data_IF_790704484854
#
_entry.id   IF_790704484854
#
_cell.length_a   1.000
_cell.length_b   1.000
_cell.length_c   1.000
_cell.angle_alpha   90.00
_cell.angle_beta   90.00
_cell.angle_gamma   90.00
#
_symmetry.space_group_name_H-M   'P 1'
#
loop_
_entity.id
_entity.type
_entity.pdbx_description
1 polymer ?
#
# COMPACT_ATOMS: atom_id res chain seq x y z
N UNK A 1 9.06 -28.28 -14.63
CA UNK A 1 9.10 -27.10 -13.74
C UNK A 1 10.48 -26.84 -13.90
N UNK A 2 10.53 -25.45 -14.23
CA UNK A 2 12.34 -25.22 -14.27
C UNK A 2 11.73 -23.80 -12.66
N UNK A 3 13.05 -24.27 -11.62
CA UNK A 3 12.98 -23.14 -10.75
C UNK A 3 14.15 -22.46 -10.68
N UNK A 4 13.87 -21.03 -10.83
CA UNK A 4 14.87 -20.49 -10.97
C UNK A 4 15.54 -20.33 -10.13
N UNK A 5 16.97 -20.74 -10.08
CA UNK A 5 18.07 -20.54 -8.64
C UNK A 5 19.40 -19.27 -9.44
N UNK A 6 18.77 -18.46 -8.99
CA UNK A 6 19.65 -17.31 -8.94
C UNK A 6 20.08 -16.97 -7.48
N UNK A 7 21.24 -16.33 -6.81
CA UNK A 7 21.65 -15.48 -5.58
C UNK A 7 20.42 -14.88 -5.26
N UNK A 8 19.36 -15.20 -4.31
CA UNK A 8 18.11 -14.41 -3.58
C UNK A 8 19.25 -13.16 -2.68
N UNK A 9 20.13 -12.27 -3.69
CA UNK A 9 20.34 -11.34 -2.79
C UNK A 9 19.97 -10.20 -2.20
N UNK A 10 18.90 -9.98 -0.84
CA UNK A 10 18.34 -9.04 -0.78
C UNK A 10 19.12 -7.65 -0.53
N UNK A 11 19.06 -7.17 -1.69
CA UNK A 11 20.02 -5.72 -1.38
C UNK A 11 18.94 -4.71 -0.62
N UNK A 12 19.35 -4.63 0.85
CA UNK A 12 18.53 -3.91 1.13
C UNK A 12 19.59 -2.60 1.72
N UNK A 13 18.91 -1.21 1.05
CA UNK A 13 19.67 -0.53 0.64
C UNK A 13 19.86 0.45 1.84
N UNK A 14 20.92 1.04 3.35
CA UNK A 14 20.22 1.63 4.14
C UNK A 14 19.58 2.91 4.01
N UNK A 15 18.80 3.16 5.02
CA UNK A 15 17.75 4.28 4.70
C UNK A 15 19.12 5.78 5.07
N UNK A 16 19.04 7.12 5.20
CA UNK A 16 20.05 8.05 5.49
C UNK A 16 18.66 9.16 5.46
N UNK A 17 19.37 9.70 6.62
CA UNK A 17 18.89 11.26 7.10
C UNK A 17 18.88 12.01 5.83
N UNK A 18 18.07 13.44 6.09
CA UNK A 18 18.36 14.35 4.97
C UNK A 18 20.21 15.12 5.51
N UNK A 19 20.94 15.09 6.08
CA UNK A 19 22.19 14.83 5.97
C UNK A 19 23.24 13.78 5.81
N UNK A 20 22.55 12.85 4.93
CA UNK A 20 23.25 11.85 4.57
C UNK A 20 23.80 10.52 5.64
N UNK A 21 23.79 10.57 6.57
CA UNK A 21 24.23 9.88 7.88
C UNK A 21 22.67 8.84 7.73
N UNK A 22 23.71 7.10 8.34
CA UNK A 22 22.46 6.38 7.79
C UNK A 22 21.59 6.22 9.49
N UNK A 23 20.37 5.77 9.25
CA UNK A 23 19.62 6.59 10.22
C UNK A 23 19.40 4.27 10.67
N UNK A 24 19.77 4.29 11.62
CA UNK A 24 19.94 2.68 12.40
C UNK A 24 18.82 2.80 13.58
N UNK A 25 18.28 3.42 14.05
CA UNK A 25 17.34 3.78 14.98
C UNK A 25 16.17 3.69 13.90
N UNK A 26 15.24 2.38 14.23
CA UNK A 26 13.61 2.32 13.20
C UNK A 26 12.93 3.02 13.28
N UNK A 27 12.40 3.49 14.66
CA UNK A 27 11.22 4.44 14.80
C UNK A 27 11.93 6.12 14.15
N UNK A 28 13.02 6.46 13.89
CA UNK A 28 13.52 7.22 13.18
C UNK A 28 13.05 6.75 11.63
N UNK A 29 13.92 5.70 11.57
CA UNK A 29 13.24 5.18 9.90
C UNK A 29 11.83 5.40 9.63
N UNK A 30 11.12 4.88 10.42
CA UNK A 30 9.56 5.65 9.97
C UNK A 30 9.30 6.75 10.22
N UNK A 31 9.61 7.47 10.65
CA UNK A 31 9.64 9.35 10.39
C UNK A 31 10.09 9.38 9.09
N UNK A 32 11.23 9.39 8.92
CA UNK A 32 11.95 9.56 7.42
C UNK A 32 10.96 8.90 6.17
N UNK A 33 10.70 8.07 6.34
CA UNK A 33 9.48 7.30 5.53
C UNK A 33 8.56 8.09 5.23
N UNK A 34 7.72 8.23 6.71
CA UNK A 34 6.11 9.21 6.63
C UNK A 34 6.99 10.23 5.97
N UNK A 35 7.83 11.06 6.11
CA UNK A 35 8.50 12.72 5.59
C UNK A 35 8.51 12.41 3.93
N UNK A 36 8.95 11.49 3.53
CA UNK A 36 9.19 11.28 2.23
C UNK A 36 7.94 11.13 1.48
N UNK A 37 7.31 9.96 2.13
CA UNK A 37 6.06 9.80 1.41
C UNK A 37 5.14 11.02 1.57
N UNK A 38 4.72 11.46 2.64
CA UNK A 38 4.15 13.14 2.72
C UNK A 38 4.54 13.99 1.45
N UNK A 39 5.73 14.25 1.51
CA UNK A 39 6.67 15.25 0.32
C UNK A 39 6.07 14.63 -0.95
N UNK A 40 6.28 13.38 -1.31
CA UNK A 40 5.84 12.71 -2.34
C UNK A 40 4.76 13.26 -3.21
N UNK A 41 3.60 12.62 -1.94
CA UNK A 41 1.77 13.00 -1.88
C UNK A 41 1.55 14.72 -2.14
N UNK A 42 2.58 15.52 -1.54
CA UNK A 42 2.21 17.11 -1.52
C UNK A 42 2.53 17.45 -3.06
N UNK A 43 3.26 17.18 -3.95
CA UNK A 43 3.58 17.25 -4.93
C UNK A 43 2.42 16.93 -5.86
N UNK A 44 1.90 18.49 -6.30
CA UNK A 44 1.59 18.94 -7.36
C UNK A 44 1.16 17.86 -8.66
N UNK A 45 0.15 16.72 -8.29
CA UNK A 45 0.45 15.21 -9.57
C UNK A 45 -0.38 15.90 -11.10
N UNK A 46 -0.01 17.36 -11.84
CA UNK A 46 -0.16 17.85 -13.10
C UNK A 46 -0.30 16.80 -14.22
N UNK A 47 -1.49 15.95 -13.90
CA UNK A 47 -2.34 15.54 -14.93
C UNK A 47 -2.52 16.36 -16.38
N UNK A 48 -1.44 16.59 -17.60
CA UNK A 48 -2.14 17.22 -18.68
C UNK A 48 -3.48 16.62 -18.91
N UNK A 49 -4.12 17.34 -19.58
CA UNK A 49 -4.81 16.58 -20.60
C UNK A 49 -4.63 15.87 -21.93
N UNK A 50 -3.67 16.45 -21.84
CA UNK A 50 -2.82 15.69 -23.15
C UNK A 50 -2.14 14.16 -22.63
N UNK A 51 -1.75 13.92 -21.84
CA UNK A 51 -1.26 12.87 -21.09
C UNK A 51 -2.27 11.29 -20.75
N UNK A 52 -3.46 12.48 -20.49
CA UNK A 52 -4.76 11.49 -20.91
C UNK A 52 -5.49 11.31 -22.13
N UNK A 53 -4.93 11.96 -23.21
CA UNK A 53 -5.27 12.12 -24.40
C UNK A 53 -4.06 10.25 -24.86
N UNK A 54 -2.58 10.83 -24.73
CA UNK A 54 -2.05 9.46 -24.99
C UNK A 54 -1.98 8.55 -24.25
N UNK A 55 -2.94 8.67 -23.33
CA UNK A 55 -2.82 6.80 -22.93
C UNK A 55 -3.75 6.41 -23.54
N UNK A 56 -3.39 4.91 -23.87
CA UNK A 56 -3.91 3.98 -24.73
C UNK A 56 -5.20 3.58 -23.51
N UNK A 57 -6.48 3.62 -24.05
CA UNK A 57 -7.50 2.97 -23.14
C UNK A 57 -7.14 1.28 -22.82
N UNK A 58 -6.86 0.99 -21.62
CA UNK A 58 -7.08 -0.35 -21.27
C UNK A 58 -8.38 -1.21 -21.78
N UNK A 59 -8.53 -2.19 -22.05
CA UNK A 59 -9.80 -2.88 -22.70
C UNK A 59 -10.61 -3.23 -21.23
N UNK A 60 -11.91 -3.22 -21.28
CA UNK A 60 -13.14 -3.22 -20.27
C UNK A 60 -12.94 -4.71 -19.69
N UNK A 61 -12.65 -5.06 -18.34
CA UNK A 61 -12.64 -6.15 -17.96
C UNK A 61 -13.71 -6.99 -17.37
N UNK A 62 -15.25 -7.02 -17.71
CA UNK A 62 -16.04 -7.20 -16.96
C UNK A 62 -16.43 -8.13 -16.45
N UNK A 63 -15.31 -9.46 -16.44
CA UNK A 63 -15.20 -10.49 -15.30
C UNK A 63 -15.11 -10.04 -14.19
N UNK A 64 -14.88 -9.00 -14.04
CA UNK A 64 -13.94 -8.43 -12.79
C UNK A 64 -15.00 -7.44 -11.96
N UNK A 65 -16.08 -7.71 -12.64
CA UNK A 65 -17.57 -7.22 -11.94
C UNK A 65 -18.18 -7.86 -11.23
N UNK A 66 -18.26 -9.51 -11.82
CA UNK A 66 -19.04 -10.58 -11.26
C UNK A 66 -18.42 -10.89 -9.82
N UNK A 67 -19.01 -11.36 -9.03
CA UNK A 67 -18.86 -11.99 -7.79
C UNK A 67 -17.91 -13.42 -8.20
N UNK A 68 -16.36 -13.38 -7.14
CA UNK A 68 -15.36 -14.22 -7.08
C UNK A 68 -16.16 -15.96 -7.33
N UNK A 69 -15.58 -16.87 -7.94
CA UNK A 69 -15.89 -17.87 -7.54
C UNK A 69 -15.24 -19.08 -6.36
N UNK A 70 -16.42 -19.57 -6.08
CA UNK A 70 -15.24 -20.34 -4.59
C UNK A 70 -14.31 -20.85 -4.75
N UNK A 71 -13.40 -21.18 -5.97
CA UNK A 71 -12.34 -21.61 -6.30
C UNK A 71 -11.37 -20.44 -6.07
N UNK A 72 -11.65 -19.32 -6.51
CA UNK A 72 -10.91 -18.10 -6.51
C UNK A 72 -10.59 -17.56 -4.89
N UNK A 73 -11.88 -18.06 -4.01
CA UNK A 73 -11.84 -17.62 -3.13
C UNK A 73 -10.46 -18.40 -2.12
N UNK A 74 -9.98 -17.75 -1.47
CA UNK A 74 -8.47 -18.70 -0.63
C UNK A 74 -9.09 -19.54 -0.25
N UNK A 75 -8.69 -20.76 0.01
CA UNK A 75 -9.25 -21.47 1.21
C UNK A 75 -9.09 -21.55 2.56
N UNK A 76 -8.55 -20.41 3.32
CA UNK A 76 -8.75 -19.87 4.14
C UNK A 76 -9.99 -19.04 4.59
N UNK A 77 -11.14 -19.53 4.40
CA UNK A 77 -12.78 -19.07 4.84
C UNK A 77 -12.63 -19.54 6.21
N UNK A 78 -11.08 -19.74 7.27
CA UNK A 78 -11.38 -19.90 8.64
C UNK A 78 -11.94 -19.20 9.43
N UNK A 79 -13.46 -19.18 9.73
CA UNK A 79 -14.48 -18.09 10.38
C UNK A 79 -13.52 -17.19 11.29
N UNK A 80 -13.26 -15.82 10.79
CA UNK A 80 -13.08 -15.21 12.13
C UNK A 80 -13.92 -14.95 13.21
N UNK A 81 -13.25 -14.98 14.12
CA UNK A 81 -14.50 -15.36 15.55
C UNK A 81 -14.56 -13.59 15.56
N UNK A 82 -15.61 -13.28 15.66
CA UNK A 82 -16.34 -11.88 16.01
C UNK A 82 -15.37 -11.53 16.71
N UNK A 83 -14.72 -10.47 16.38
CA UNK A 83 -14.10 -9.10 17.24
C UNK A 83 -15.24 -8.60 17.32
N UNK A 84 -15.88 -8.46 18.91
CA UNK A 84 -17.36 -7.44 19.45
C UNK A 84 -16.49 -6.36 19.23
N UNK A 85 -16.97 -5.60 18.36
CA UNK A 85 -16.66 -4.11 18.34
C UNK A 85 -17.35 -3.18 19.79
N UNK A 86 -16.88 -3.43 20.95
CA UNK A 86 -17.02 -2.61 21.76
C UNK A 86 -16.99 -1.35 21.34
N UNK A 87 -17.86 -0.46 20.80
CA UNK A 87 -17.90 0.85 20.56
C UNK A 87 -17.98 1.62 21.76
N UNK A 88 -17.08 2.27 22.43
CA UNK A 88 -17.18 3.13 23.21
C UNK A 88 -17.10 4.34 22.68
N UNK A 89 -18.49 4.71 22.31
CA UNK A 89 -19.18 6.10 22.28
C UNK A 89 -18.79 7.26 23.44
N UNK A 90 -17.69 7.40 23.26
CA UNK A 90 -16.95 8.70 24.16
C UNK A 90 -18.58 9.93 23.94
N UNK A 91 -19.20 9.91 24.82
CA UNK A 91 -20.37 11.26 24.66
C UNK A 91 -19.82 12.56 24.76
N UNK A 92 -19.51 13.32 23.47
CA UNK A 92 -19.36 14.49 23.72
C UNK A 92 -20.53 15.44 23.42
N UNK A 93 -21.45 15.40 24.39
CA UNK A 93 -22.48 16.56 24.39
C UNK A 93 -22.34 17.95 24.15
N UNK A 94 -22.68 18.43 22.65
CA UNK A 94 -22.63 19.74 22.67
C UNK A 94 -23.76 20.77 23.09
N UNK A 95 -23.10 21.49 23.82
CA UNK A 95 -24.40 22.80 24.56
C UNK A 95 -24.83 22.26 26.05
#
# INVERSE_FOLDING_TARGET
>A
MMKAFGPSVVKVAPLKSASGEIIENRSKQMERWAENYLELLSRENVFSDKAIKYTTPLPTMEELDAPPTINELPRSSTRSPAVKLHVAMGSQQIL
#
